data_IF_127881387680
#
_entry.id   IF_127881387680
#
_cell.length_a   1.000
_cell.length_b   1.000
_cell.length_c   1.000
_cell.angle_alpha   90.00
_cell.angle_beta   90.00
_cell.angle_gamma   90.00
#
_symmetry.space_group_name_H-M   'P 1'
#
loop_
_entity.id
_entity.type
_entity.pdbx_description
1 polymer ?
#
# COMPACT_ATOMS: atom_id res chain seq x y z
N UNK A 1 -18.56 3.41 -23.77
CA UNK A 1 -19.90 3.80 -22.62
C UNK A 1 -18.40 4.45 -21.63
N UNK A 2 -19.80 4.77 -20.62
CA UNK A 2 -19.07 5.49 -19.68
C UNK A 2 -19.09 4.75 -18.25
N UNK A 3 -18.73 4.74 -17.54
CA UNK A 3 -18.75 3.51 -16.11
C UNK A 3 -20.04 3.18 -15.47
N UNK A 4 -20.67 4.92 -15.13
CA UNK A 4 -21.73 4.91 -14.81
C UNK A 4 -22.99 4.26 -15.80
N UNK A 5 -22.77 3.81 -16.83
CA UNK A 5 -23.85 3.13 -17.50
C UNK A 5 -23.90 1.72 -17.79
N UNK A 6 -22.71 1.43 -16.84
CA UNK A 6 -22.42 -0.28 -16.93
C UNK A 6 -23.69 -0.85 -15.92
N UNK A 7 -24.19 -2.20 -16.29
CA UNK A 7 -25.65 -2.69 -15.54
C UNK A 7 -24.72 -3.69 -14.23
N UNK A 8 -25.69 -3.75 -13.22
CA UNK A 8 -25.42 -4.64 -12.17
C UNK A 8 -24.82 -6.25 -12.91
N UNK A 9 -23.64 -6.43 -12.33
CA UNK A 9 -23.06 -8.18 -12.50
C UNK A 9 -22.34 -7.72 -13.95
N UNK A 10 -22.31 -6.74 -15.11
CA UNK A 10 -21.43 -6.58 -15.97
C UNK A 10 -19.59 -6.33 -15.42
N UNK A 11 -18.65 -6.49 -16.06
CA UNK A 11 -17.73 -6.41 -16.12
C UNK A 11 -17.17 -5.69 -17.47
N UNK A 12 -16.50 -4.40 -17.29
CA UNK A 12 -16.01 -3.84 -17.98
C UNK A 12 -14.17 -3.79 -18.17
N UNK A 13 -13.47 -2.89 -19.28
CA UNK A 13 -12.32 -2.37 -18.83
C UNK A 13 -12.41 -1.14 -18.92
N UNK A 14 -11.42 -0.68 -18.30
CA UNK A 14 -11.44 1.00 -18.13
C UNK A 14 -10.49 1.19 -19.30
N UNK A 15 -10.76 2.43 -20.55
CA UNK A 15 -10.32 2.32 -21.59
C UNK A 15 -9.52 3.83 -21.33
N UNK A 16 -9.85 4.84 -20.35
CA UNK A 16 -9.53 6.18 -20.66
C UNK A 16 -10.13 6.89 -19.44
N UNK A 17 -9.00 7.60 -18.35
CA UNK A 17 -9.39 7.98 -17.59
C UNK A 17 -9.83 9.08 -17.87
N UNK A 18 -11.27 10.54 -17.39
CA UNK A 18 -11.20 11.42 -17.59
C UNK A 18 -10.76 12.32 -16.55
N UNK A 19 -10.79 13.49 -15.69
CA UNK A 19 -10.63 14.66 -15.22
C UNK A 19 -9.20 14.87 -15.31
N UNK A 20 -9.22 16.11 -14.34
CA UNK A 20 -7.92 17.32 -14.51
C UNK A 20 -7.32 16.85 -13.12
N UNK A 21 -5.76 16.67 -13.00
CA UNK A 21 -5.42 17.25 -11.72
C UNK A 21 -5.93 15.97 -10.75
N UNK A 22 -5.40 16.38 -10.01
CA UNK A 22 -5.80 15.43 -8.50
C UNK A 22 -6.97 14.82 -8.57
N UNK A 23 -8.35 14.98 -9.59
CA UNK A 23 -8.96 13.87 -9.51
C UNK A 23 -8.48 12.82 -10.35
N UNK A 24 -8.11 12.76 -11.16
CA UNK A 24 -7.64 12.03 -12.26
C UNK A 24 -6.36 10.97 -11.67
N UNK A 25 -5.68 11.42 -10.93
CA UNK A 25 -4.43 10.69 -9.95
C UNK A 25 -5.73 9.90 -8.91
N UNK A 26 -6.42 10.58 -8.20
CA UNK A 26 -7.51 9.76 -7.52
C UNK A 26 -8.04 8.73 -7.53
N UNK A 27 -8.32 8.66 -8.88
CA UNK A 27 -8.72 7.02 -10.01
C UNK A 27 -7.28 6.33 -9.93
N UNK A 28 -6.53 6.64 -10.41
CA UNK A 28 -5.16 6.02 -10.83
C UNK A 28 -4.95 5.21 -9.15
N UNK A 29 -4.97 6.17 -8.11
CA UNK A 29 -4.42 6.03 -6.53
C UNK A 29 -5.33 4.35 -6.10
N UNK A 30 -6.78 5.12 -6.67
CA UNK A 30 -7.57 3.73 -6.54
C UNK A 30 -7.51 2.74 -7.45
N UNK A 31 -6.20 2.70 -8.02
CA UNK A 31 -6.62 1.56 -8.93
C UNK A 31 -7.36 1.40 -10.55
N UNK A 32 -8.13 2.24 -10.59
CA UNK A 32 -8.90 2.40 -11.49
C UNK A 32 -7.66 3.39 -12.99
N UNK A 33 -7.09 2.08 -13.29
CA UNK A 33 -6.46 2.71 -14.46
C UNK A 33 -6.58 1.89 -15.78
N UNK A 34 -5.70 2.21 -16.82
CA UNK A 34 -6.20 2.00 -17.83
C UNK A 34 -6.18 -0.05 -18.30
N UNK A 35 -6.83 -0.52 -19.04
CA UNK A 35 -6.50 -2.06 -18.92
C UNK A 35 -7.03 -2.91 -17.31
N UNK A 36 -7.83 -1.84 -16.23
CA UNK A 36 -7.89 -2.81 -15.56
C UNK A 36 -9.72 -3.23 -15.61
N UNK A 37 -9.71 -4.47 -14.99
CA UNK A 37 -11.42 -4.80 -15.45
C UNK A 37 -12.14 -4.35 -14.19
N UNK A 38 -13.29 -4.04 -13.77
CA UNK A 38 -13.92 -3.66 -13.37
C UNK A 38 -15.86 -4.48 -13.51
N UNK A 39 -16.34 -4.64 -12.48
CA UNK A 39 -17.73 -5.27 -12.38
C UNK A 39 -18.53 -4.10 -11.39
N UNK A 40 -19.81 -3.82 -11.88
CA UNK A 40 -20.28 -2.75 -11.14
C UNK A 40 -20.85 -4.48 -10.39
N UNK A 41 -21.20 -3.84 -8.78
CA UNK A 41 -21.84 -5.05 -7.87
C UNK A 41 -22.89 -4.11 -7.33
N UNK A 42 -23.56 -3.18 -7.37
CA UNK A 42 -24.82 -3.05 -7.10
C UNK A 42 -24.77 -1.07 -7.04
N UNK A 43 -25.90 -0.51 -6.80
CA UNK A 43 -25.94 0.59 -6.65
C UNK A 43 -26.22 0.70 -5.00
N UNK A 44 -26.12 2.42 -4.91
CA UNK A 44 -27.22 2.25 -3.09
C UNK A 44 -28.70 2.09 -3.59
N UNK A 45 -29.28 2.90 -2.12
CA UNK A 45 -30.41 2.49 -2.56
C UNK A 45 -31.31 3.57 -2.99
N UNK A 46 -30.06 4.81 -3.18
CA UNK A 46 -30.75 6.06 -4.06
C UNK A 46 -29.96 6.33 -5.17
N UNK A 47 -29.12 4.86 -5.72
CA UNK A 47 -28.81 5.54 -6.91
C UNK A 47 -27.55 6.04 -6.82
N UNK A 48 -26.87 6.42 -5.55
CA UNK A 48 -25.87 6.85 -5.56
C UNK A 48 -25.12 7.20 -4.26
N UNK A 49 -23.94 6.67 -4.10
CA UNK A 49 -23.08 5.97 -4.66
C UNK A 49 -23.08 4.46 -5.78
N UNK A 50 -22.46 4.29 -6.40
CA UNK A 50 -21.85 2.84 -6.86
C UNK A 50 -21.26 1.83 -6.82
N UNK A 51 -20.88 0.74 -5.96
CA UNK A 51 -20.39 -0.40 -5.86
C UNK A 51 -19.57 -1.35 -6.97
N UNK A 52 -18.27 -1.02 -6.57
CA UNK A 52 -17.40 -1.55 -7.69
C UNK A 52 -17.15 -2.59 -7.35
N UNK A 53 -16.37 -4.32 -8.17
CA UNK A 53 -15.09 -4.86 -7.89
C UNK A 53 -13.86 -4.53 -8.58
N UNK A 54 -12.56 -4.34 -7.94
CA UNK A 54 -12.10 -3.81 -8.84
C UNK A 54 -10.83 -4.52 -8.04
N UNK A 55 -9.72 -4.94 -8.58
CA UNK A 55 -8.19 -6.07 -8.41
C UNK A 55 -8.69 -6.78 -6.81
N UNK A 56 -9.79 -7.87 -7.01
CA UNK A 56 -10.30 -7.94 -5.75
C UNK A 56 -10.62 -7.50 -4.28
N UNK A 57 -10.96 -5.93 -4.47
CA UNK A 57 -11.89 -5.53 -3.60
C UNK A 57 -12.90 -4.48 -4.08
N UNK A 58 -13.76 -4.13 -3.08
CA UNK A 58 -14.99 -3.17 -3.05
C UNK A 58 -14.84 -1.82 -3.27
N UNK A 59 -14.93 -0.89 -4.59
CA UNK A 59 -14.58 0.69 -4.28
C UNK A 59 -15.73 1.23 -4.35
N UNK A 60 -16.19 2.31 -3.74
CA UNK A 60 -17.48 2.89 -3.76
C UNK A 60 -17.24 4.30 -4.39
N UNK A 61 -18.00 4.70 -5.47
CA UNK A 61 -17.56 5.78 -6.23
C UNK A 61 -19.05 6.78 -6.98
N UNK A 62 -19.12 8.09 -6.49
CA UNK A 62 -20.14 9.13 -7.04
C UNK A 62 -20.49 8.83 -8.55
N UNK A 63 -21.80 8.56 -9.15
CA UNK A 63 -22.28 8.61 -10.20
C UNK A 63 -21.31 9.93 -10.63
N UNK A 64 -21.45 10.84 -10.41
CA UNK A 64 -20.59 12.06 -11.32
C UNK A 64 -19.06 11.62 -11.46
N UNK A 65 -18.13 10.76 -10.58
CA UNK A 65 -16.93 10.36 -10.75
C UNK A 65 -16.92 9.21 -11.82
N UNK A 66 -18.23 8.33 -11.69
CA UNK A 66 -17.96 7.29 -13.23
C UNK A 66 -18.42 7.72 -14.64
N UNK A 67 -19.14 8.88 -14.18
CA UNK A 67 -19.24 9.17 -15.79
C UNK A 67 -18.13 9.99 -16.21
N UNK A 68 -16.82 10.05 -15.52
CA UNK A 68 -15.66 10.59 -15.57
C UNK A 68 -14.44 9.50 -16.48
N UNK A 69 -15.09 8.26 -16.24
CA UNK A 69 -14.14 7.04 -17.04
C UNK A 69 -14.72 6.29 -18.10
N UNK A 70 -14.15 6.51 -19.14
CA UNK A 70 -14.43 5.82 -20.49
C UNK A 70 -14.20 4.27 -19.99
N UNK A 71 -14.90 2.79 -20.43
CA UNK A 71 -15.20 1.81 -20.58
C UNK A 71 -15.32 1.38 -21.92
N UNK A 72 -14.79 -0.13 -22.06
CA UNK A 72 -15.13 -0.58 -23.10
C UNK A 72 -16.06 -2.21 -22.61
N UNK A 73 -16.96 -2.66 -23.44
CA UNK A 73 -17.06 -4.18 -22.69
C UNK A 73 -15.94 -5.17 -22.61
N UNK A 74 -15.70 -6.23 -21.90
CA UNK A 74 -14.81 -6.96 -22.43
C UNK A 74 -15.54 -7.79 -23.71
N UNK A 75 -14.64 -7.77 -25.16
CA UNK A 75 -14.63 -8.21 -25.62
C UNK A 75 -14.44 -10.59 -25.30
N UNK A 76 -15.04 -10.87 -26.01
CA UNK A 76 -14.63 -12.19 -26.27
C UNK A 76 -13.67 -12.44 -26.53
N UNK A 77 -12.81 -12.97 -25.84
CA UNK A 77 -11.54 -13.46 -26.55
C UNK A 77 -11.93 -14.51 -27.08
N UNK A 78 -12.75 -14.78 -28.46
CA UNK A 78 -12.70 -15.91 -29.08
C UNK A 78 -11.06 -16.21 -29.80
N UNK A 79 -11.07 -17.93 -29.32
CA UNK A 79 -9.84 -18.64 -29.94
C UNK A 79 -9.59 -18.33 -31.37
N UNK A 80 -8.69 -17.17 -31.31
CA UNK A 80 -8.57 -16.59 -33.27
C UNK A 80 -8.16 -14.77 -33.23
N UNK A 81 -6.73 -14.88 -32.22
CA UNK A 81 -5.75 -13.65 -32.51
C UNK A 81 -4.21 -14.18 -32.72
N UNK A 82 -3.94 -15.37 -33.08
CA UNK A 82 -2.82 -15.43 -33.26
C UNK A 82 -1.75 -14.50 -34.12
N UNK A 83 -0.73 -13.77 -33.63
CA UNK A 83 -0.10 -12.82 -34.55
C UNK A 83 0.53 -13.47 -35.83
N UNK A 84 0.93 -12.62 -36.59
CA UNK A 84 1.23 -13.48 -37.61
C UNK A 84 2.74 -13.49 -37.51
N UNK A 85 2.81 -14.92 -38.06
CA UNK A 85 4.71 -15.16 -37.86
C UNK A 85 4.75 -15.64 -39.46
N UNK A 86 5.23 -15.08 -40.80
CA UNK A 86 5.95 -15.55 -41.80
C UNK A 86 6.18 -16.70 -41.93
N UNK A 87 6.29 -17.55 -43.12
CA UNK A 87 6.61 -18.79 -43.60
C UNK A 87 8.10 -18.96 -43.30
N UNK A 88 8.69 -20.35 -42.87
CA UNK A 88 9.79 -20.61 -43.87
C UNK A 88 9.31 -22.19 -43.58
N UNK A 89 9.85 -22.84 -44.77
CA UNK A 89 9.65 -24.21 -45.23
C UNK A 89 10.86 -24.91 -44.83
N UNK A 90 11.00 -26.18 -44.10
CA UNK A 90 11.42 -27.32 -43.81
C UNK A 90 12.01 -28.38 -43.24
N UNK A 91 11.08 -29.26 -44.38
CA UNK A 91 11.13 -30.87 -43.81
C UNK A 91 12.14 -31.54 -43.15
N UNK A 92 11.72 -32.00 -42.54
CA UNK A 92 12.17 -33.46 -42.08
C UNK A 92 11.58 -34.68 -41.15
N UNK A 93 11.70 -36.02 -41.66
CA UNK A 93 10.57 -37.24 -41.11
C UNK A 93 11.78 -37.46 -39.97
N UNK A 94 11.34 -39.00 -39.32
CA UNK A 94 11.88 -40.05 -38.59
C UNK A 94 11.71 -40.07 -37.41
N UNK A 95 11.40 -40.93 -36.69
CA UNK A 95 11.85 -41.87 -35.60
C UNK A 95 11.41 -41.48 -34.55
N UNK A 96 10.64 -42.34 -33.26
CA UNK A 96 10.17 -43.61 -33.51
C UNK A 96 9.57 -43.55 -31.55
N UNK A 97 8.14 -44.57 -31.39
CA UNK A 97 7.40 -44.89 -30.42
C UNK A 97 8.86 -45.44 -28.98
N UNK A 98 8.45 -44.99 -27.85
CA UNK A 98 8.26 -45.72 -26.79
C UNK A 98 7.48 -44.93 -25.20
N UNK A 99 6.84 -45.41 -24.81
CA UNK A 99 5.77 -46.31 -24.03
C UNK A 99 5.90 -45.66 -23.07
N UNK A 100 4.85 -45.54 -22.01
CA UNK A 100 4.53 -46.04 -20.93
C UNK A 100 3.40 -44.96 -19.95
N UNK A 101 2.14 -45.39 -20.39
CA UNK A 101 0.90 -45.22 -19.21
C UNK A 101 1.11 -45.22 -17.83
N UNK A 102 0.43 -44.31 -17.16
CA UNK A 102 -0.43 -45.25 -16.58
C UNK A 102 -1.00 -43.93 -15.52
N UNK A 103 -2.23 -43.38 -15.91
CA UNK A 103 -3.37 -42.66 -14.87
C UNK A 103 -3.84 -44.09 -14.31
N UNK A 104 -4.09 -44.11 -12.66
CA UNK A 104 -5.31 -45.03 -12.25
C UNK A 104 -4.94 -44.68 -10.39
N UNK A 105 -5.87 -44.51 -9.87
CA UNK A 105 -6.34 -44.38 -8.35
C UNK A 105 -7.09 -43.21 -7.93
N UNK A 106 -8.21 -43.72 -7.67
CA UNK A 106 -8.78 -42.73 -6.53
C UNK A 106 -9.38 -43.51 -5.46
N UNK A 107 -10.30 -43.73 -4.30
CA UNK A 107 -10.05 -42.50 -3.43
C UNK A 107 -9.82 -43.58 -2.11
N UNK A 108 -9.16 -42.81 -1.06
CA UNK A 108 -9.95 -43.22 0.44
C UNK A 108 -9.83 -42.17 1.61
N UNK A 109 -10.59 -42.19 2.51
CA UNK A 109 -10.30 -41.86 3.83
C UNK A 109 -10.02 -40.39 3.85
N UNK A 110 -11.71 -39.65 4.23
CA UNK A 110 -12.05 -38.90 5.14
C UNK A 110 -11.73 -39.55 6.31
N UNK A 111 -11.12 -38.66 7.41
CA UNK A 111 -10.87 -38.67 9.13
C UNK A 111 -9.61 -38.15 9.69
N UNK A 112 -10.08 -36.63 9.50
CA UNK A 112 -9.19 -35.95 10.67
C UNK A 112 -9.97 -34.57 11.00
N UNK A 113 -10.43 -34.73 12.27
CA UNK A 113 -10.53 -33.28 12.49
C UNK A 113 -9.84 -32.09 12.01
N UNK A 114 -10.46 -31.19 11.76
CA UNK A 114 -9.78 -29.87 11.51
C UNK A 114 -9.09 -29.73 13.47
N UNK A 115 -7.68 -29.71 13.03
CA UNK A 115 -6.88 -29.34 14.36
C UNK A 115 -6.62 -27.50 14.08
N UNK A 116 -7.24 -27.15 15.00
CA UNK A 116 -7.05 -25.91 15.03
C UNK A 116 -5.60 -25.52 15.58
N UNK A 117 -5.63 -24.45 14.29
CA UNK A 117 -3.75 -23.90 14.17
C UNK A 117 -4.22 -22.43 15.07
N UNK A 118 -4.32 -22.91 16.43
CA UNK A 118 -3.89 -21.97 17.52
C UNK A 118 -2.56 -21.39 18.04
N UNK A 119 -1.56 -21.66 17.32
CA UNK A 119 -0.34 -20.50 17.73
C UNK A 119 -0.01 -20.42 16.31
N UNK A 120 0.10 -18.71 15.77
CA UNK A 120 1.53 -18.24 14.84
C UNK A 120 2.83 -19.11 15.32
N UNK A 121 3.24 -20.16 14.45
CA UNK A 121 4.67 -20.49 14.88
C UNK A 121 5.51 -19.28 14.50
N UNK A 122 6.20 -19.20 15.24
CA UNK A 122 7.04 -17.94 14.45
C UNK A 122 7.95 -18.89 14.23
N UNK A 123 7.91 -18.49 12.47
CA UNK A 123 8.94 -19.26 11.72
C UNK A 123 10.53 -17.95 11.66
N UNK A 124 11.50 -18.46 11.45
CA UNK A 124 12.31 -17.61 10.73
C UNK A 124 12.54 -16.61 10.59
N UNK A 125 11.95 -15.30 10.83
CA UNK A 125 11.46 -13.88 10.64
C UNK A 125 13.60 -13.16 10.25
N UNK A 126 13.47 -12.21 9.73
CA UNK A 126 14.66 -11.73 9.23
C UNK A 126 15.27 -10.67 10.72
N UNK A 127 13.97 -10.42 11.34
CA UNK A 127 14.46 -9.87 12.48
C UNK A 127 14.00 -7.86 11.84
N UNK A 128 14.06 -7.87 11.12
CA UNK A 128 14.23 -6.42 11.14
C UNK A 128 13.62 -5.42 12.40
N UNK A 129 13.79 -4.57 13.03
CA UNK A 129 13.56 -3.32 13.80
C UNK A 129 13.50 -4.36 15.29
N UNK A 130 14.89 -5.52 15.53
CA UNK A 130 15.03 -6.24 16.71
C UNK A 130 16.70 -6.20 16.88
N UNK A 131 16.66 -6.75 18.16
CA UNK A 131 18.27 -6.32 18.30
C UNK A 131 18.65 -7.94 17.60
N UNK A 132 19.53 -8.07 16.52
CA UNK A 132 19.99 -9.18 15.99
C UNK A 132 20.67 -9.23 14.80
N UNK A 133 20.77 -10.10 13.81
CA UNK A 133 21.65 -10.54 12.84
C UNK A 133 21.63 -9.32 11.53
N UNK A 134 20.19 -8.77 11.93
CA UNK A 134 19.99 -7.58 10.57
C UNK A 134 19.69 -6.08 11.04
N UNK A 135 20.73 -6.17 12.08
CA UNK A 135 20.68 -4.68 12.88
C UNK A 135 21.68 -4.19 13.02
N UNK A 136 22.03 -3.09 11.57
CA UNK A 136 23.16 -2.53 10.81
C UNK A 136 23.34 -1.50 12.21
N UNK A 137 23.90 -1.78 13.48
CA UNK A 137 24.77 -1.25 14.63
C UNK A 137 25.86 -0.15 13.94
N UNK A 138 26.15 0.34 12.94
CA UNK A 138 27.02 0.70 12.37
C UNK A 138 26.40 2.13 11.68
N UNK A 139 25.40 2.13 11.40
CA UNK A 139 24.27 2.99 10.61
C UNK A 139 23.17 3.50 11.82
N UNK A 140 23.32 2.80 13.03
CA UNK A 140 22.56 3.71 13.75
C UNK A 140 22.54 4.91 14.48
N UNK A 141 21.65 5.77 14.30
CA UNK A 141 21.41 6.59 14.96
C UNK A 141 20.31 6.85 16.21
N UNK A 142 21.03 6.67 17.50
CA UNK A 142 20.01 6.50 18.33
C UNK A 142 19.18 8.06 18.92
N UNK A 143 17.89 8.14 19.30
CA UNK A 143 17.71 9.12 19.96
C UNK A 143 18.18 9.11 21.23
N UNK A 144 18.16 10.20 22.26
CA UNK A 144 18.80 9.95 23.39
C UNK A 144 17.74 9.45 24.70
N UNK A 145 17.92 9.31 25.15
CA UNK A 145 17.17 8.32 26.66
C UNK A 145 16.74 9.78 27.09
N UNK A 146 15.39 9.70 27.73
CA UNK A 146 13.79 10.51 27.79
C UNK A 146 13.38 11.05 26.30
N UNK A 147 13.61 10.75 25.34
CA UNK A 147 13.14 11.18 24.61
C UNK A 147 11.53 10.79 24.13
N UNK A 148 10.31 11.93 24.05
CA UNK A 148 9.45 11.40 23.93
C UNK A 148 9.03 10.45 22.23
N UNK A 149 9.03 9.16 22.23
CA UNK A 149 8.75 8.68 20.99
C UNK A 149 7.30 8.82 20.19
N UNK A 150 7.40 10.20 19.14
CA UNK A 150 6.34 10.21 18.69
C UNK A 150 5.94 8.94 17.08
N UNK A 151 4.73 8.72 17.07
CA UNK A 151 4.44 7.64 16.22
C UNK A 151 3.07 8.40 15.48
N UNK A 152 2.81 7.84 14.47
CA UNK A 152 2.43 8.16 13.60
C UNK A 152 1.43 7.07 13.10
N UNK A 153 0.08 6.81 13.29
CA UNK A 153 -0.88 5.39 12.72
C UNK A 153 -1.40 5.71 11.55
N UNK A 154 -0.97 5.52 10.31
CA UNK A 154 -1.51 5.52 9.60
C UNK A 154 -1.99 3.66 8.63
N UNK A 155 -3.24 4.40 7.81
CA UNK A 155 -3.45 3.00 6.97
C UNK A 155 -4.90 3.35 6.07
N UNK A 156 -5.35 3.04 5.39
CA UNK A 156 -6.77 2.84 4.63
C UNK A 156 -8.17 2.69 5.57
N UNK A 157 -8.60 3.39 4.85
CA UNK A 157 -10.29 3.15 5.57
C UNK A 157 -10.36 1.64 5.83
N UNK A 158 -11.22 1.29 7.10
CA UNK A 158 -11.62 0.15 7.43
C UNK A 158 -10.59 -1.18 7.40
N UNK A 159 -9.21 -0.35 7.90
CA UNK A 159 -8.21 -1.74 7.73
C UNK A 159 -8.23 -2.48 9.19
N UNK A 160 -9.04 -1.64 10.47
CA UNK A 160 -8.75 -1.81 11.93
C UNK A 160 -7.52 -0.63 12.49
N UNK A 161 -7.60 0.26 11.96
CA UNK A 161 -7.03 1.36 12.64
C UNK A 161 -7.28 1.47 13.92
N UNK A 162 -8.59 1.82 14.27
CA UNK A 162 -9.28 2.38 15.24
C UNK A 162 -9.07 1.29 16.61
N UNK A 163 -9.59 0.28 15.90
CA UNK A 163 -9.53 -1.04 16.82
C UNK A 163 -7.77 -0.83 17.11
N UNK A 164 -6.71 -1.26 16.69
CA UNK A 164 -5.76 -1.04 17.18
C UNK A 164 -5.02 -0.17 17.90
N UNK A 165 -5.54 1.38 17.36
CA UNK A 165 -5.32 2.20 18.38
C UNK A 165 -5.75 2.35 20.29
N UNK A 166 -6.85 1.83 19.85
CA UNK A 166 -7.34 1.78 21.38
C UNK A 166 -6.54 0.74 22.28
N UNK A 167 -6.31 -0.62 21.30
CA UNK A 167 -5.56 -1.57 21.91
C UNK A 167 -4.31 -0.95 22.86
N UNK A 168 -3.73 -0.04 21.44
CA UNK A 168 -2.65 0.89 22.04
C UNK A 168 -2.63 1.11 22.93
N UNK A 169 -3.67 2.13 23.25
CA UNK A 169 -3.51 3.58 24.19
C UNK A 169 -4.32 3.15 25.64
N UNK A 170 -5.65 2.21 25.37
CA UNK A 170 -6.38 1.65 26.31
C UNK A 170 -7.49 3.24 26.40
N UNK A 171 -7.64 4.03 27.94
CA UNK A 171 -7.93 4.86 28.20
C UNK A 171 -7.53 6.06 28.03
N UNK A 172 -6.55 5.77 28.11
CA UNK A 172 -4.95 7.37 28.20
C UNK A 172 -5.38 7.79 26.42
N UNK A 173 -6.24 8.22 25.64
CA UNK A 173 -6.33 8.84 24.93
C UNK A 173 -6.96 10.76 25.31
N UNK A 174 -6.51 11.23 24.14
CA UNK A 174 -6.85 12.50 24.43
C UNK A 174 -7.86 12.59 22.80
N UNK A 175 -8.70 13.83 22.91
CA UNK A 175 -9.34 13.95 21.53
C UNK A 175 -9.30 15.26 21.36
N UNK A 176 -8.30 16.17 19.95
CA UNK A 176 -8.48 17.05 19.75
C UNK A 176 -9.04 17.53 18.30
N UNK A 177 -8.55 18.62 17.62
CA UNK A 177 -8.96 18.77 16.16
C UNK A 177 -7.42 19.12 15.62
N UNK A 178 -7.18 18.28 14.54
CA UNK A 178 -6.62 19.16 13.86
C UNK A 178 -5.99 21.00 13.50
N UNK A 179 -5.38 21.07 13.38
CA UNK A 179 -4.91 22.43 13.59
C UNK A 179 -5.72 23.19 12.57
N UNK A 180 -6.90 24.10 11.98
CA UNK A 180 -7.49 24.65 11.36
C UNK A 180 -8.42 24.06 10.36
N UNK A 181 -8.75 22.86 11.04
CA UNK A 181 -9.72 21.92 10.44
C UNK A 181 -10.57 21.28 11.57
N UNK A 182 -11.72 20.81 11.13
CA UNK A 182 -12.68 20.18 11.90
C UNK A 182 -12.67 18.74 11.90
N UNK A 183 -11.59 18.27 11.43
CA UNK A 183 -11.16 16.34 11.48
C UNK A 183 -10.77 16.80 12.71
N UNK A 184 -10.92 15.49 13.68
CA UNK A 184 -10.50 14.89 15.04
C UNK A 184 -9.22 14.31 14.87
N UNK A 185 -8.42 14.68 15.73
CA UNK A 185 -6.54 14.39 16.30
C UNK A 185 -7.28 13.67 17.07
N UNK A 186 -6.83 12.15 17.40
CA UNK A 186 -6.94 11.59 18.35
C UNK A 186 -5.37 10.86 19.12
N UNK A 187 -4.92 11.19 20.02
CA UNK A 187 -3.50 10.85 20.73
C UNK A 187 -3.14 10.86 21.37
N UNK A 188 -2.60 9.42 21.70
CA UNK A 188 -2.12 9.22 23.72
C UNK A 188 -0.76 8.39 23.75
N UNK A 189 -0.48 8.11 24.64
CA UNK A 189 0.50 7.26 25.50
C UNK A 189 0.07 5.83 24.65
N UNK A 190 1.63 5.05 23.99
CA UNK A 190 1.28 3.52 24.37
C UNK A 190 1.12 2.78 25.58
N UNK A 191 0.46 2.08 25.59
CA UNK A 191 0.22 0.95 27.32
C UNK A 191 1.43 0.11 27.31
N UNK A 192 2.23 0.86 28.73
CA UNK A 192 3.18 -0.08 28.74
C UNK A 192 4.59 0.49 28.70
N UNK A 193 4.56 1.44 27.54
CA UNK A 193 5.61 2.17 27.09
C UNK A 193 5.51 3.66 27.48
N UNK A 194 6.41 4.19 28.82
CA UNK A 194 6.70 5.42 28.98
C UNK A 194 7.50 6.17 27.55
N UNK A 195 7.11 7.43 27.60
CA UNK A 195 7.67 8.49 26.48
C UNK A 195 7.11 8.16 25.27
N UNK A 196 6.28 7.46 25.15
CA UNK A 196 5.21 7.46 23.56
C UNK A 196 4.17 8.36 23.63
N UNK A 197 4.33 9.10 22.33
CA UNK A 197 2.79 9.67 21.62
C UNK A 197 2.24 8.69 20.35
N UNK A 198 1.53 8.12 20.66
CA UNK A 198 0.71 7.56 19.02
C UNK A 198 -0.15 9.18 18.84
N UNK A 199 -0.01 9.58 17.41
CA UNK A 199 -1.04 10.18 16.87
C UNK A 199 -1.98 8.95 16.12
N UNK A 200 -3.33 9.11 15.98
CA UNK A 200 -4.38 8.10 14.93
C UNK A 200 -4.41 9.26 13.89
N UNK A 201 -3.97 9.22 12.50
CA UNK A 201 -4.54 9.89 11.24
C UNK A 201 -5.95 9.35 10.23
N UNK A 202 -6.30 10.39 9.73
CA UNK A 202 -7.55 10.13 9.03
C UNK A 202 -7.10 8.54 7.67
N UNK A 203 -8.31 8.24 7.84
CA UNK A 203 -7.80 6.94 7.23
C UNK A 203 -7.49 7.31 4.98
N UNK A 204 -6.98 7.17 5.33
CA UNK A 204 -6.76 7.33 3.64
C UNK A 204 -6.37 6.32 2.51
N UNK A 205 -6.73 6.60 1.51
CA UNK A 205 -6.02 5.84 -0.04
C UNK A 205 -4.81 5.74 -0.33
N UNK A 206 -4.23 7.07 -0.14
CA UNK A 206 -2.48 7.88 -0.95
C UNK A 206 -2.40 9.17 0.01
N UNK A 207 -1.08 9.33 -0.11
CA UNK A 207 -0.77 10.70 0.13
C UNK A 207 -0.42 11.30 -0.79
N UNK A 208 -1.65 11.71 -1.67
CA UNK A 208 -2.44 12.59 -2.87
C UNK A 208 -3.26 13.01 -1.98
N UNK A 209 -3.30 14.77 -2.89
CA UNK A 209 -4.27 15.53 -2.06
C UNK A 209 -5.31 16.12 -2.54
N UNK A 210 -6.38 14.65 -2.42
CA UNK A 210 -7.79 14.79 -3.47
C UNK A 210 -8.40 15.13 -1.98
N UNK A 211 -8.90 14.52 -0.93
CA UNK A 211 -9.44 14.76 -0.02
C UNK A 211 -8.51 15.79 1.23
N UNK A 212 -9.34 16.30 2.28
CA UNK A 212 -9.60 17.04 3.64
C UNK A 212 -8.23 15.87 3.90
N UNK A 213 -8.77 14.93 4.47
CA UNK A 213 -8.19 13.60 5.31
C UNK A 213 -6.74 13.40 4.71
N UNK A 214 -6.90 13.04 3.17
CA UNK A 214 -5.23 12.78 2.77
C UNK A 214 -4.45 14.07 3.04
N UNK A 215 -5.05 15.23 2.53
CA UNK A 215 -4.24 16.71 2.76
C UNK A 215 -3.53 16.64 4.33
N UNK A 216 -4.23 16.17 5.84
CA UNK A 216 -4.57 16.24 6.53
C UNK A 216 -2.73 15.66 7.35
N UNK A 217 -3.55 13.83 6.52
CA UNK A 217 -2.00 13.04 7.25
C UNK A 217 -0.79 13.02 6.36
N UNK A 218 -1.16 13.71 5.37
CA UNK A 218 0.49 14.33 4.73
C UNK A 218 0.97 15.09 5.09
N UNK A 219 0.27 16.29 5.39
CA UNK A 219 0.84 17.69 5.80
C UNK A 219 1.39 17.22 7.47
N UNK A 220 0.95 16.40 8.43
CA UNK A 220 1.13 16.11 9.71
C UNK A 220 2.68 15.00 9.57
N UNK A 221 2.74 14.43 8.20
CA UNK A 221 3.70 13.56 8.12
C UNK A 221 5.10 13.78 7.70
N UNK A 222 4.94 14.84 6.69
CA UNK A 222 6.07 16.19 6.62
C UNK A 222 6.09 17.31 7.38
N UNK A 223 5.29 17.54 7.86
CA UNK A 223 5.43 19.24 9.11
C UNK A 223 6.27 18.51 10.72
N UNK A 224 5.24 17.31 11.18
CA UNK A 224 5.37 16.95 12.19
C UNK A 224 6.82 15.91 12.64
N UNK A 225 6.94 15.45 11.52
CA UNK A 225 8.05 14.45 11.34
C UNK A 225 8.35 13.49 12.44
N UNK A 226 6.84 12.18 12.75
CA UNK A 226 7.08 11.35 13.53
C UNK A 226 8.34 10.64 13.82
N UNK A 227 8.95 9.95 14.77
CA UNK A 227 10.01 9.20 14.63
C UNK A 227 9.72 7.66 14.01
N UNK A 228 8.46 7.38 14.01
CA UNK A 228 8.10 6.27 13.17
C UNK A 228 6.66 6.08 13.09
N UNK A 229 6.53 5.38 11.96
CA UNK A 229 4.99 5.02 11.03
C UNK A 229 4.59 4.15 11.78
N UNK A 230 3.47 3.71 12.59
CA UNK A 230 2.97 2.67 12.62
C UNK A 230 2.20 2.25 10.77
N UNK A 231 2.51 1.22 10.17
CA UNK A 231 1.05 1.39 8.65
C UNK A 231 0.64 0.25 8.90
N UNK A 232 -0.81 0.35 9.26
CA UNK A 232 -1.62 -0.75 9.42
C UNK A 232 -2.21 -1.26 8.12
N UNK A 233 -2.15 -1.99 7.24
CA UNK A 233 -2.46 -3.01 6.67
C UNK A 233 -3.62 -4.01 6.67
N UNK A 234 -4.67 -4.41 6.00
CA UNK A 234 -5.38 -5.50 6.31
C UNK A 234 -5.16 -5.97 5.12
N UNK A 235 -4.91 -7.53 5.46
CA UNK A 235 -4.21 -8.64 5.02
C UNK A 235 -5.14 -9.29 3.78
N UNK A 236 -6.67 -9.11 4.31
CA UNK A 236 -7.72 -9.51 3.12
C UNK A 236 -7.51 -8.53 2.21
N UNK A 237 -6.82 -7.58 2.01
CA UNK A 237 -7.02 -6.35 0.84
C UNK A 237 -5.91 -6.21 0.68
N UNK A 238 -4.81 -6.67 0.46
CA UNK A 238 -3.02 -6.49 1.24
C UNK A 238 -2.94 -5.92 -0.41
N UNK A 239 -3.25 -6.17 -1.57
CA UNK A 239 -2.89 -5.45 -2.72
C UNK A 239 -3.01 -4.06 -2.77
N UNK A 240 -4.44 -2.98 -2.00
CA UNK A 240 -4.95 -2.07 -2.21
C UNK A 240 -4.15 -1.54 -1.10
N UNK A 241 -3.93 -2.29 -0.30
CA UNK A 241 -3.02 -1.56 1.63
C UNK A 241 -1.80 -1.28 0.87
N UNK A 242 -1.02 -2.37 0.12
CA UNK A 242 0.32 -1.91 -0.41
C UNK A 242 0.49 -0.53 -0.93
N UNK A 243 -0.42 0.01 -1.96
CA UNK A 243 -0.20 1.25 -2.98
C UNK A 243 -0.01 2.47 -2.01
N UNK A 244 -0.83 2.90 -0.68
CA UNK A 244 -0.33 3.68 0.42
C UNK A 244 0.90 3.26 1.06
N UNK A 245 1.27 2.19 1.27
CA UNK A 245 2.82 1.41 2.04
C UNK A 245 3.87 2.47 0.80
N UNK A 246 3.80 1.90 -0.09
CA UNK A 246 4.50 2.25 -1.02
C UNK A 246 4.75 3.94 -1.00
N UNK A 247 3.90 4.84 -0.48
CA UNK A 247 4.04 6.12 -0.17
C UNK A 247 4.72 6.56 0.57
N UNK A 248 4.30 5.86 1.91
CA UNK A 248 5.10 5.98 3.06
C UNK A 248 6.54 5.34 3.01
N UNK A 249 6.79 4.34 2.19
CA UNK A 249 8.38 3.90 1.79
C UNK A 249 9.04 5.23 2.05
N UNK A 250 8.86 6.01 0.71
CA UNK A 250 9.06 7.04 0.14
C UNK A 250 9.45 8.26 0.89
N UNK A 251 8.68 8.48 2.21
CA UNK A 251 9.25 9.24 3.40
C UNK A 251 10.37 9.08 3.77
N UNK A 252 10.86 7.65 4.10
CA UNK A 252 11.94 7.66 4.58
C UNK A 252 12.12 7.74 6.00
N UNK A 253 11.04 7.99 6.70
CA UNK A 253 10.77 7.95 7.84
C UNK A 253 10.86 6.02 8.62
N UNK A 254 11.46 6.10 9.46
CA UNK A 254 11.22 4.23 9.96
C UNK A 254 9.84 3.97 10.30
N UNK A 255 9.53 2.97 9.72
CA UNK A 255 8.21 2.33 9.46
C UNK A 255 7.94 0.83 9.89
N UNK A 256 7.17 0.51 10.47
CA UNK A 256 6.52 -0.92 11.14
C UNK A 256 5.13 -0.94 10.31
N UNK A 257 5.09 -2.23 9.55
CA UNK A 257 4.00 -2.63 8.86
C UNK A 257 3.06 -3.43 10.43
N UNK A 258 1.97 -2.80 10.35
CA UNK A 258 0.75 -3.73 11.46
C UNK A 258 -0.07 -4.76 10.37
N UNK A 259 0.34 -5.64 10.00
CA UNK A 259 -0.37 -6.44 9.06
C UNK A 259 -1.71 -7.36 9.62
N UNK A 260 -2.91 -6.53 9.69
CA UNK A 260 -4.04 -6.95 10.42
C UNK A 260 -5.18 -7.63 9.63
N UNK A 261 -5.88 -8.10 10.76
CA UNK A 261 -6.78 -9.20 10.01
C UNK A 261 -6.53 -10.58 9.46
N UNK A 262 -5.11 -10.95 10.05
CA UNK A 262 -4.63 -12.80 10.32
C UNK A 262 -5.48 -13.51 10.34
N UNK A 263 -6.60 -13.16 11.57
CA UNK A 263 -7.78 -13.79 11.99
C UNK A 263 -8.61 -14.20 10.82
N UNK A 264 -9.34 -13.06 10.09
CA UNK A 264 -9.95 -13.33 9.07
C UNK A 264 -9.64 -14.20 7.91
N UNK A 265 -8.27 -13.76 7.67
CA UNK A 265 -7.60 -14.29 6.20
C UNK A 265 -7.23 -15.81 6.39
N UNK A 266 -6.86 -16.13 8.11
CA UNK A 266 -7.13 -17.41 7.85
C UNK A 266 -8.11 -18.14 7.72
N UNK A 267 -9.05 -17.78 8.46
CA UNK A 267 -10.86 -18.28 8.69
C UNK A 267 -11.23 -18.36 6.99
N UNK A 268 -10.77 -17.68 6.43
CA UNK A 268 -10.74 -17.41 4.70
C UNK A 268 -9.88 -18.91 3.93
N UNK A 269 -9.29 -19.31 4.57
CA UNK A 269 -8.52 -20.31 4.00
C UNK A 269 -7.16 -19.59 3.36
N UNK A 270 -6.70 -17.93 3.60
CA UNK A 270 -5.43 -17.14 3.17
C UNK A 270 -4.28 -17.93 4.06
N UNK A 271 -3.46 -17.22 3.36
CA UNK A 271 -1.82 -17.45 4.04
C UNK A 271 -1.09 -16.72 3.31
N UNK A 272 -0.17 -15.86 4.00
CA UNK A 272 0.54 -14.65 3.73
C UNK A 272 1.72 -14.78 4.13
N UNK A 273 2.98 -14.85 3.68
CA UNK A 273 4.59 -15.50 3.48
C UNK A 273 5.08 -14.24 4.21
N UNK A 274 4.75 -14.04 5.41
CA UNK A 274 5.45 -12.77 6.41
C UNK A 274 7.02 -12.38 6.15
N UNK A 275 7.62 -13.53 6.26
CA UNK A 275 9.10 -13.40 5.99
C UNK A 275 9.53 -12.78 4.68
N UNK A 276 8.41 -13.55 3.54
CA UNK A 276 9.42 -12.80 2.10
C UNK A 276 8.21 -11.42 2.07
N UNK A 277 7.38 -11.07 2.76
CA UNK A 277 6.89 -9.81 2.66
C UNK A 277 7.72 -8.75 3.05
N UNK A 278 8.59 -9.40 4.47
CA UNK A 278 9.77 -7.91 5.37
C UNK A 278 10.60 -8.03 4.47
N UNK A 279 11.32 -9.13 4.06
CA UNK A 279 12.65 -8.87 3.22
C UNK A 279 12.42 -8.16 1.74
N UNK A 280 10.83 -8.28 0.83
CA UNK A 280 10.93 -7.59 -0.09
C UNK A 280 10.34 -5.65 0.32
N UNK A 281 10.32 -5.74 1.06
CA UNK A 281 9.93 -4.35 1.55
C UNK A 281 10.53 -3.67 2.01
N UNK A 282 11.81 -3.98 2.91
CA UNK A 282 12.94 -3.89 3.72
C UNK A 282 12.25 -2.81 4.88
N UNK A 283 11.34 -3.72 5.95
CA UNK A 283 10.87 -3.06 6.95
C UNK A 283 9.97 -4.02 7.66
N UNK A 284 10.00 -3.97 8.79
CA UNK A 284 9.73 -4.93 9.79
C UNK A 284 7.66 -5.12 9.52
N UNK A 285 7.57 -6.52 9.36
CA UNK A 285 5.84 -6.65 9.34
C UNK A 285 5.50 -7.57 10.50
N UNK A 286 4.55 -6.89 11.22
CA UNK A 286 3.87 -8.17 12.82
C UNK A 286 2.61 -8.33 12.12
N UNK A 287 2.74 -10.02 11.88
CA UNK A 287 1.02 -10.16 11.49
C UNK A 287 0.35 -9.99 12.58
N UNK A 288 -1.04 -9.72 12.78
CA UNK A 288 -1.64 -8.91 13.90
C UNK A 288 -3.15 -9.54 13.79
N UNK A 289 -3.58 -9.79 14.98
CA UNK A 289 -5.13 -9.37 14.88
C UNK A 289 -5.75 -8.87 15.90
N UNK A 290 -6.00 -7.12 15.80
CA UNK A 290 -5.93 -5.74 16.77
C UNK A 290 -7.61 -6.55 17.32
N UNK A 291 -8.73 -7.14 17.14
CA UNK A 291 -9.45 -7.89 17.58
C UNK A 291 -9.79 -9.00 18.23
N UNK A 292 -7.89 -9.54 18.27
CA UNK A 292 -8.54 -10.44 18.87
C UNK A 292 -6.93 -10.23 20.39
N UNK A 293 -6.24 -9.53 19.95
CA UNK A 293 -5.38 -8.61 21.00
C UNK A 293 -4.35 -9.50 20.42
N UNK A 294 -4.02 -10.42 19.31
CA UNK A 294 -2.44 -11.11 18.93
C UNK A 294 -1.53 -10.74 17.82
N UNK A 295 -0.17 -10.62 18.40
CA UNK A 295 1.12 -9.76 17.60
C UNK A 295 0.75 -8.55 17.83
N UNK A 296 0.22 -7.85 19.23
CA UNK A 296 0.41 -6.79 19.47
C UNK A 296 1.71 -5.89 20.25
N UNK A 297 1.82 -6.86 21.23
CA UNK A 297 3.42 -6.92 21.73
C UNK A 297 4.69 -7.04 20.92
N UNK A 298 4.52 -7.71 20.09
CA UNK A 298 5.60 -7.68 18.96
C UNK A 298 5.46 -6.60 18.30
N UNK A 299 4.73 -6.18 17.66
CA UNK A 299 4.02 -4.46 17.62
C UNK A 299 4.93 -3.65 17.79
N UNK A 300 4.26 -3.45 18.87
CA UNK A 300 4.88 -1.94 19.66
C UNK A 300 6.51 -2.53 19.78
N UNK A 301 7.35 -3.49 20.36
CA UNK A 301 8.25 -3.44 20.48
C UNK A 301 9.19 -3.58 18.92
N UNK A 302 8.61 -3.72 18.05
CA UNK A 302 9.41 -3.31 16.95
C UNK A 302 9.16 -1.75 16.32
N UNK A 303 7.74 -1.37 16.68
CA UNK A 303 7.54 0.34 16.39
C UNK A 303 8.75 0.91 17.20
N UNK A 304 9.09 0.64 18.69
CA UNK A 304 9.77 1.49 20.08
C UNK A 304 11.33 1.30 19.33
N UNK A 305 11.60 0.22 18.82
CA UNK A 305 12.47 -0.23 18.42
C UNK A 305 13.44 0.39 17.04
N UNK A 306 12.15 0.66 15.96
CA UNK A 306 12.67 1.52 14.54
C UNK A 306 12.92 2.73 15.07
N UNK A 307 11.84 3.34 16.06
CA UNK A 307 11.93 4.51 16.23
C UNK A 307 13.02 4.97 17.22
N UNK A 308 13.17 4.00 18.13
CA UNK A 308 14.56 5.01 18.95
C UNK A 308 15.96 4.42 18.08
N UNK A 309 16.30 4.02 17.26
CA UNK A 309 17.44 3.74 16.21
C UNK A 309 17.22 4.31 15.05
N UNK A 310 16.59 4.84 15.05
CA UNK A 310 16.07 5.78 13.50
C UNK A 310 15.87 4.84 12.58
N UNK A 311 15.73 3.55 12.35
CA UNK A 311 16.15 2.33 11.25
C UNK A 311 14.98 2.74 10.28
N UNK A 312 15.45 3.22 9.32
CA UNK A 312 14.79 3.90 7.86
C UNK A 312 14.53 2.29 7.17
N UNK A 313 13.50 2.67 6.04
CA UNK A 313 13.46 1.92 5.30
C UNK A 313 14.23 1.18 4.56
N UNK A 314 14.91 -0.25 4.52
CA UNK A 314 16.13 -0.71 3.81
C UNK A 314 16.31 -0.62 2.53
N UNK A 315 15.09 -0.45 1.84
CA UNK A 315 14.29 0.12 -0.11
C UNK A 315 13.36 0.70 -0.01
N UNK A 316 13.63 2.03 -0.87
CA UNK A 316 12.90 3.10 -1.28
C UNK A 316 12.58 2.92 -2.86
N UNK A 317 13.52 1.88 -3.69
CA UNK A 317 13.69 1.93 -5.19
C UNK A 317 12.79 0.29 -5.47
N UNK A 318 11.94 1.02 -5.50
CA UNK A 318 10.87 -0.49 -6.53
C UNK A 318 10.79 0.20 -7.83
N UNK A 319 11.45 0.92 -8.54
CA UNK A 319 11.84 1.24 -10.19
C UNK A 319 12.60 0.39 -10.61
N UNK A 320 12.52 -1.08 -11.23
CA UNK A 320 13.44 -1.78 -12.34
C UNK A 320 13.40 -1.41 -13.30
N UNK A 321 14.97 -1.17 -13.64
CA UNK A 321 15.56 -0.63 -15.13
C UNK A 321 15.02 -0.99 -16.51
N UNK A 322 14.53 -2.35 -16.02
CA UNK A 322 13.65 -2.99 -17.06
C UNK A 322 12.49 -3.29 -17.07
N UNK A 323 11.41 -3.09 -16.22
CA UNK A 323 10.30 -2.50 -15.80
C UNK A 323 9.86 -1.46 -17.00
N UNK A 324 8.85 -1.67 -17.62
CA UNK A 324 8.06 -0.86 -18.72
C UNK A 324 8.77 -0.58 -19.51
N UNK A 325 10.23 -0.80 -20.22
CA UNK A 325 11.19 -0.49 -20.87
C UNK A 325 11.99 0.81 -20.39
N UNK A 326 11.86 0.76 -18.60
CA UNK A 326 12.73 1.51 -18.34
C UNK A 326 12.68 3.03 -18.00
N UNK A 327 11.09 2.83 -18.42
CA UNK A 327 10.59 4.57 -18.33
C UNK A 327 10.03 5.43 -17.69
N UNK A 328 9.62 4.54 -16.26
CA UNK A 328 9.56 5.31 -14.99
C UNK A 328 11.15 5.24 -14.52
N UNK A 329 11.26 4.44 -14.72
CA UNK A 329 13.21 4.59 -13.57
C UNK A 329 14.02 5.52 -14.42
N UNK A 330 14.23 6.10 -15.78
CA UNK A 330 14.59 7.31 -15.89
C UNK A 330 13.60 8.24 -15.59
N UNK A 331 12.56 8.78 -15.82
CA UNK A 331 12.12 9.74 -15.64
C UNK A 331 11.88 10.15 -14.14
N UNK A 332 11.83 8.88 -13.14
CA UNK A 332 11.74 9.25 -11.92
C UNK A 332 13.36 9.39 -10.67
N UNK A 333 14.37 8.58 -11.72
CA UNK A 333 16.00 8.71 -11.29
C UNK A 333 16.58 10.36 -12.18
N UNK A 334 16.18 10.77 -12.96
CA UNK A 334 16.14 12.29 -13.72
C UNK A 334 15.67 13.30 -13.08
N UNK A 335 14.35 13.32 -12.05
CA UNK A 335 13.67 14.45 -11.30
C UNK A 335 14.57 14.15 -10.49
N UNK A 336 14.59 12.95 -9.78
CA UNK A 336 15.47 13.09 -8.07
C UNK A 336 17.04 13.81 -8.45
N UNK A 337 17.35 13.77 -9.57
CA UNK A 337 19.30 14.33 -9.80
C UNK A 337 18.65 15.92 -9.92
N UNK A 338 17.53 16.49 -10.78
CA UNK A 338 17.08 18.00 -10.94
C UNK A 338 16.95 18.49 -9.48
N UNK A 339 16.40 17.98 -8.52
CA UNK A 339 15.38 18.48 -7.58
C UNK A 339 16.29 18.02 -6.13
N UNK A 340 17.01 17.35 -6.01
CA UNK A 340 17.54 17.20 -4.39
C UNK A 340 18.01 18.14 -3.39
N UNK A 341 18.48 19.40 -4.35
CA UNK A 341 18.67 20.72 -3.60
C UNK A 341 18.00 20.93 -3.20
N UNK A 342 16.79 21.26 -3.54
CA UNK A 342 15.77 21.74 -3.16
C UNK A 342 14.86 21.18 -2.56
N UNK A 343 14.73 19.53 -2.28
CA UNK A 343 13.76 19.12 -1.58
C UNK A 343 14.02 18.93 -0.02
N UNK A 344 15.89 18.93 -0.46
CA UNK A 344 16.65 19.08 1.33
C UNK A 344 16.45 20.22 1.28
N UNK A 345 16.39 21.41 0.75
CA UNK A 345 16.43 22.71 1.58
C UNK A 345 14.67 23.21 2.03
N UNK A 346 13.97 22.62 1.43
CA UNK A 346 12.43 22.06 1.59
C UNK A 346 12.02 21.22 2.70
N UNK A 347 12.79 20.04 2.83
CA UNK A 347 12.83 19.70 4.56
C UNK A 347 11.88 18.59 3.85
N UNK A 348 11.52 17.72 2.53
CA UNK A 348 10.99 16.99 1.78
C UNK A 348 11.73 15.92 1.33
N UNK A 349 11.41 14.59 2.02
CA UNK A 349 12.22 13.27 1.07
C UNK A 349 12.09 13.42 -0.30
N UNK A 350 13.53 13.69 -0.80
CA UNK A 350 13.95 13.65 -2.26
C UNK A 350 12.95 12.87 -3.28
N UNK A 351 12.80 11.50 -3.02
CA UNK A 351 12.49 10.47 -3.60
C UNK A 351 10.52 10.61 -3.62
N UNK A 352 10.36 10.82 -2.56
CA UNK A 352 8.83 11.25 -2.38
C UNK A 352 8.41 12.96 -3.52
N UNK A 353 9.31 13.59 -3.04
CA UNK A 353 9.25 14.79 -4.12
C UNK A 353 9.10 14.69 -5.32
N UNK A 354 10.13 13.46 -5.91
CA UNK A 354 10.56 13.36 -7.63
C UNK A 354 9.03 12.62 -8.04
N UNK A 355 8.99 11.31 -7.04
CA UNK A 355 7.46 10.94 -7.46
C UNK A 355 6.16 12.16 -7.30
N UNK A 356 5.94 12.97 -6.46
CA UNK A 356 4.90 13.61 -6.40
C UNK A 356 5.19 14.81 -7.49
N UNK A 357 6.24 14.85 -8.00
CA UNK A 357 6.11 16.28 -9.04
C UNK A 357 5.99 15.24 -10.90
N UNK A 358 5.93 14.07 -10.40
CA UNK A 358 5.55 13.60 -11.66
C UNK A 358 3.96 12.88 -11.74
N UNK A 359 3.60 13.29 -10.98
CA UNK A 359 2.40 13.26 -10.61
C UNK A 359 1.49 14.34 -11.30
N UNK A 360 1.84 15.41 -11.08
CA UNK A 360 1.82 17.00 -11.90
C UNK A 360 1.24 17.41 -9.79
N UNK A 361 1.86 17.30 -8.66
CA UNK A 361 1.30 17.84 -7.35
C UNK A 361 2.04 19.26 -7.41
N UNK A 362 0.76 19.53 -7.34
CA UNK A 362 1.35 21.16 -7.52
C UNK A 362 1.65 21.46 -6.15
N UNK A 363 1.01 21.10 -5.39
CA UNK A 363 1.99 21.61 -3.51
C UNK A 363 3.17 21.38 -3.51
N UNK A 364 3.64 20.20 -3.99
CA UNK A 364 5.30 19.76 -3.60
C UNK A 364 5.59 21.04 -4.62
N UNK A 365 5.36 21.06 -6.25
CA UNK A 365 5.86 22.13 -7.08
C UNK A 365 6.02 23.18 -6.28
N UNK A 366 4.76 23.86 -5.34
CA UNK A 366 5.15 25.15 -5.27
C UNK A 366 6.22 25.51 -3.76
N UNK A 367 6.00 24.01 -3.08
CA UNK A 367 7.11 24.35 -1.83
C UNK A 367 8.36 23.78 -2.07
N UNK A 368 9.09 23.22 -3.36
CA UNK A 368 10.34 23.11 -3.37
C UNK A 368 10.73 24.36 -4.27
N UNK A 369 10.07 25.20 -4.57
CA UNK A 369 11.02 26.78 -4.93
C UNK A 369 11.68 26.33 -6.32
N UNK A 370 11.12 25.63 -7.30
CA UNK A 370 11.85 25.54 -8.46
C UNK A 370 12.16 27.41 -9.85
N UNK A 371 12.96 27.18 -9.94
CA UNK A 371 13.47 28.44 -11.02
C UNK A 371 12.31 27.76 -12.25
N UNK A 372 12.52 28.59 -13.34
CA UNK A 372 11.26 28.78 -14.45
C UNK A 372 11.84 27.54 -15.37
N UNK A 373 13.54 27.63 -15.61
CA UNK A 373 13.40 26.81 -16.66
C UNK A 373 14.04 25.53 -15.67
N UNK A 374 13.85 25.26 -14.20
CA UNK A 374 13.64 23.82 -13.47
C UNK A 374 11.95 23.44 -13.93
N UNK A 375 11.62 24.19 -13.64
CA UNK A 375 10.30 23.58 -14.30
C UNK A 375 9.86 23.62 -15.71
N UNK A 376 11.00 24.06 -16.03
CA UNK A 376 10.53 23.43 -17.67
C UNK A 376 11.02 22.69 -18.20
N UNK A 377 12.02 21.96 -17.76
CA UNK A 377 13.28 20.92 -17.83
C UNK A 377 12.16 19.48 -16.92
N UNK A 378 11.25 20.08 -16.27
CA UNK A 378 10.15 18.67 -15.63
C UNK A 378 9.29 18.66 -16.71
#
# INVERSE_FOLDING_TARGET
>A
MNLSQVKIGDSVCVKKLGGNGALRQHFLDMGIIPGAEITLVKYAPLGDPMEFQLHGYELTLRVADAEKIEVTALGIVGPDAEGGRSEESGANEGMEREDAEARKARPADRQGTPELIDDITIGSHPGLGEGGKFHNKKEENPLPDGTVLSFALVGNQNCGKTTLFNKLTGSNQHVGNFPGVTVDRKSGEIKGQADTLITDLPGIYSMSPYTSEELISRDFVLQEKPHAIINIVDATNIERNLYLTMQLLELNIPLVIALNMMDELTANGGSIDVNKMEHVLGVPVVPISAKKGQGIEELISHAVHVAKFQEKPLRQDFCGKEDNGGAVHRALHGTIHLIEDHAEKAGVPVRFAATKLLEDDKRILHKLDLDVNEKEML
#
